data_IF_111545823584
#
_entry.id   IF_111545823584
#
_cell.length_a   1.000
_cell.length_b   1.000
_cell.length_c   1.000
_cell.angle_alpha   90.00
_cell.angle_beta   90.00
_cell.angle_gamma   90.00
#
_symmetry.space_group_name_H-M   'P 1'
#
loop_
_entity.id
_entity.type
_entity.pdbx_description
1 polymer ?
#
# COMPACT_ATOMS: atom_id res chain seq x y z
N UNK A 1 -4.36 52.35 46.22
CA UNK A 1 -4.16 52.37 47.86
C UNK A 1 -5.21 51.92 48.02
N UNK A 2 -5.06 50.94 49.49
CA UNK A 2 -6.42 50.68 50.18
C UNK A 2 -7.16 49.44 50.12
N UNK A 3 -6.52 48.37 50.43
CA UNK A 3 -7.59 47.16 50.98
C UNK A 3 -7.97 47.71 52.30
N UNK A 4 -9.09 46.77 52.99
CA UNK A 4 -9.79 46.34 54.08
C UNK A 4 -11.49 46.34 53.76
N UNK A 5 -12.14 45.33 54.37
CA UNK A 5 -12.44 44.75 55.42
C UNK A 5 -13.54 43.39 54.75
N UNK A 6 -13.43 41.58 54.53
CA UNK A 6 -13.60 40.98 55.82
C UNK A 6 -14.29 40.97 56.49
N UNK A 7 -15.03 39.88 55.38
CA UNK A 7 -15.13 38.43 56.78
C UNK A 7 -17.37 38.77 57.60
N UNK A 8 -18.04 38.13 57.07
CA UNK A 8 -18.52 36.63 58.04
C UNK A 8 -20.24 35.56 56.86
N UNK A 9 -20.05 34.34 57.62
CA UNK A 9 -20.88 33.31 57.87
C UNK A 9 -21.57 32.71 56.26
N UNK A 10 -21.65 31.74 55.54
CA UNK A 10 -21.72 30.60 55.84
C UNK A 10 -23.42 30.14 56.55
N UNK A 11 -23.98 29.51 55.74
CA UNK A 11 -25.20 28.34 55.86
C UNK A 11 -25.75 28.36 54.43
N UNK A 12 -25.09 27.35 53.53
CA UNK A 12 -25.58 26.26 53.36
C UNK A 12 -26.61 25.36 52.82
N UNK A 13 -26.70 25.70 51.65
CA UNK A 13 -27.95 24.44 50.61
C UNK A 13 -27.42 23.72 49.11
N UNK A 14 -26.30 22.59 49.72
CA UNK A 14 -26.51 20.86 48.62
C UNK A 14 -27.35 21.62 47.48
N UNK A 15 -26.42 21.35 46.14
CA UNK A 15 -26.55 21.08 44.95
C UNK A 15 -25.32 20.18 44.33
N UNK A 16 -26.02 19.02 44.67
CA UNK A 16 -24.71 17.31 44.13
C UNK A 16 -24.06 17.75 42.89
N UNK A 17 -22.74 18.10 42.76
CA UNK A 17 -22.08 17.61 42.04
C UNK A 17 -22.21 16.29 41.32
N UNK A 18 -22.96 15.65 40.33
CA UNK A 18 -22.43 14.31 39.16
C UNK A 18 -21.30 15.05 38.72
N UNK A 19 -19.87 14.72 39.05
CA UNK A 19 -18.80 14.15 38.38
C UNK A 19 -18.79 12.85 38.78
N UNK A 20 -19.42 11.97 38.04
CA UNK A 20 -19.19 10.61 37.42
C UNK A 20 -18.00 10.58 36.23
N UNK A 21 -17.01 11.21 37.01
CA UNK A 21 -16.05 10.56 36.29
C UNK A 21 -14.93 9.50 37.00
N UNK A 22 -16.26 8.07 36.55
CA UNK A 22 -15.48 6.99 36.68
C UNK A 22 -15.13 6.70 35.03
N UNK A 23 -13.43 6.12 35.64
CA UNK A 23 -12.72 5.84 34.14
C UNK A 23 -13.28 4.29 34.24
N UNK A 24 -14.51 4.04 33.40
CA UNK A 24 -14.89 2.73 32.98
C UNK A 24 -13.43 2.33 32.17
N UNK A 25 -12.22 1.16 32.16
CA UNK A 25 -11.86 1.01 31.19
C UNK A 25 -12.70 0.28 30.29
N UNK A 26 -12.87 1.35 28.84
CA UNK A 26 -13.68 0.90 27.93
C UNK A 26 -13.11 -0.43 27.44
N UNK A 27 -14.16 -1.58 27.86
CA UNK A 27 -14.10 -2.85 26.86
C UNK A 27 -14.50 -2.45 25.63
N UNK A 28 -13.32 -2.15 24.72
CA UNK A 28 -12.94 -1.81 23.50
C UNK A 28 -13.60 -3.12 22.36
N UNK A 29 -14.61 -3.53 22.57
CA UNK A 29 -15.45 -4.23 21.85
C UNK A 29 -17.12 -4.61 22.47
N UNK A 30 -17.46 -3.89 21.55
CA UNK A 30 -19.16 -3.72 21.57
C UNK A 30 -19.16 -3.77 20.25
N UNK A 31 -19.08 -4.95 19.29
CA UNK A 31 -18.64 -4.63 17.90
C UNK A 31 -19.82 -5.32 17.60
N UNK A 32 -21.27 -4.66 17.81
CA UNK A 32 -22.65 -4.05 17.43
C UNK A 32 -22.82 -2.83 17.08
N UNK A 33 -23.80 -2.43 15.76
CA UNK A 33 -24.73 -1.60 15.26
C UNK A 33 -25.76 -1.80 16.62
N UNK A 34 -26.63 -0.26 16.75
CA UNK A 34 -27.79 0.00 17.32
C UNK A 34 -28.76 -0.70 17.04
N UNK A 35 -28.65 -1.45 15.83
CA UNK A 35 -29.73 -2.58 16.09
C UNK A 35 -29.34 -3.82 16.21
N UNK A 36 -28.30 -4.21 16.26
CA UNK A 36 -27.91 -5.18 17.09
C UNK A 36 -27.20 -5.84 16.11
N UNK A 37 -26.57 -5.74 14.62
CA UNK A 37 -26.09 -6.12 13.83
C UNK A 37 -24.33 -6.25 14.34
N UNK A 38 -23.53 -7.20 13.34
CA UNK A 38 -22.57 -7.35 14.05
C UNK A 38 -21.61 -6.36 13.22
N UNK A 39 -21.22 -4.92 14.03
CA UNK A 39 -19.94 -4.37 12.95
C UNK A 39 -18.82 -4.24 12.76
N UNK A 40 -18.93 -4.41 11.50
CA UNK A 40 -17.47 -5.01 10.49
C UNK A 40 -16.43 -3.12 9.57
N UNK A 41 -15.39 -3.07 10.64
CA UNK A 41 -14.84 -2.30 10.01
C UNK A 41 -13.58 -2.63 8.36
N UNK A 42 -13.94 -1.84 7.81
CA UNK A 42 -13.38 -2.27 6.06
C UNK A 42 -12.29 -1.07 6.13
N UNK A 43 -10.77 -1.13 6.13
CA UNK A 43 -10.28 -0.49 5.82
C UNK A 43 -9.35 -0.08 4.11
N UNK A 44 -9.42 0.64 3.21
CA UNK A 44 -9.08 0.98 1.75
C UNK A 44 -7.93 2.08 1.96
N UNK A 45 -7.10 1.89 0.78
CA UNK A 45 -5.88 2.76 0.88
C UNK A 45 -6.16 4.19 -0.32
N UNK A 46 -7.72 3.61 -1.11
CA UNK A 46 -7.78 3.75 -2.31
C UNK A 46 -8.57 5.18 -1.80
N UNK A 47 -8.35 5.57 -3.74
CA UNK A 47 -9.29 7.43 -3.65
C UNK A 47 -10.51 7.61 -4.59
N UNK A 48 -11.24 8.68 -4.41
CA UNK A 48 -11.61 9.09 -5.41
C UNK A 48 -12.69 7.37 -6.22
N UNK A 49 -12.73 7.34 -7.87
CA UNK A 49 -13.88 6.46 -8.55
C UNK A 49 -13.64 5.18 -7.15
N UNK A 50 -12.43 4.61 -7.45
CA UNK A 50 -11.88 3.22 -6.54
C UNK A 50 -12.84 3.12 -5.57
N UNK A 51 -12.87 4.37 -4.47
CA UNK A 51 -13.32 4.37 -3.48
C UNK A 51 -15.08 4.33 -3.35
N UNK A 52 -15.88 4.79 -4.55
CA UNK A 52 -16.85 4.82 -5.23
C UNK A 52 -16.80 3.39 -5.43
N UNK A 53 -16.42 2.50 -6.03
CA UNK A 53 -16.68 1.04 -6.50
C UNK A 53 -16.52 0.05 -5.18
N UNK A 54 -16.03 0.74 -4.19
CA UNK A 54 -15.54 -0.21 -2.78
C UNK A 54 -17.03 0.04 -2.45
N UNK A 55 -17.44 0.78 -2.06
CA UNK A 55 -18.82 1.46 -1.57
C UNK A 55 -20.11 0.51 -2.05
N UNK A 56 -19.56 0.44 -3.55
CA UNK A 56 -21.39 0.09 -4.47
C UNK A 56 -20.83 -1.52 -3.84
N UNK A 57 -19.82 -2.20 -3.50
CA UNK A 57 -19.67 -3.37 -3.11
C UNK A 57 -20.13 -3.83 -1.99
N UNK A 58 -19.57 -2.88 -0.85
CA UNK A 58 -19.89 -2.92 0.64
C UNK A 58 -21.65 -2.52 0.91
N UNK A 59 -22.48 -1.62 0.37
CA UNK A 59 -23.83 -1.38 0.15
C UNK A 59 -24.32 -2.98 0.00
N UNK A 60 -24.06 -3.37 -1.24
CA UNK A 60 -24.54 -4.84 -1.40
C UNK A 60 -24.53 -5.55 -0.73
N UNK A 61 -23.26 -5.50 -0.18
CA UNK A 61 -22.93 -6.60 0.96
C UNK A 61 -24.12 -6.55 1.89
N UNK A 62 -24.11 -5.13 2.21
CA UNK A 62 -24.85 -4.96 3.90
C UNK A 62 -26.43 -5.07 3.20
N UNK A 63 -26.96 -5.07 2.01
CA UNK A 63 -28.14 -5.46 1.31
C UNK A 63 -28.54 -6.95 1.62
N UNK A 64 -27.26 -7.64 1.48
CA UNK A 64 -27.19 -9.46 1.44
C UNK A 64 -27.33 -9.68 2.97
N UNK A 65 -26.64 -9.27 3.57
CA UNK A 65 -26.22 -9.70 4.93
C UNK A 65 -27.66 -8.70 5.87
N UNK A 66 -28.24 -9.44 6.85
CA UNK A 66 -29.48 -8.49 7.78
C UNK A 66 -28.26 -8.80 9.31
N UNK A 67 -27.79 -9.53 9.35
CA UNK A 67 -26.47 -10.03 10.44
C UNK A 67 -25.19 -9.46 10.43
N UNK A 68 -24.68 -8.56 9.70
CA UNK A 68 -23.68 -7.99 9.87
C UNK A 68 -23.69 -6.83 9.06
N UNK A 69 -22.75 -5.45 9.52
CA UNK A 69 -22.82 -3.94 8.59
C UNK A 69 -21.36 -3.70 8.57
N UNK A 70 -20.97 -3.69 7.11
CA UNK A 70 -19.78 -3.25 7.05
C UNK A 70 -19.54 -1.30 6.94
N UNK A 71 -18.69 -0.98 7.03
CA UNK A 71 -18.51 0.27 7.37
C UNK A 71 -16.89 0.37 6.15
N UNK A 72 -16.90 0.89 5.59
CA UNK A 72 -15.63 1.35 4.50
C UNK A 72 -15.19 2.75 5.05
N UNK A 73 -13.49 2.65 5.45
CA UNK A 73 -13.08 3.39 5.93
C UNK A 73 -11.75 3.59 4.88
N UNK A 74 -11.72 5.18 4.06
CA UNK A 74 -11.00 5.09 3.12
C UNK A 74 -10.21 6.37 3.75
N UNK A 75 -8.76 5.71 4.03
CA UNK A 75 -7.62 6.60 4.61
C UNK A 75 -6.72 7.10 4.00
N UNK A 76 -6.82 6.47 1.82
CA UNK A 76 -5.90 7.36 1.43
C UNK A 76 -4.13 7.53 2.04
N UNK A 77 -3.78 8.73 1.85
CA UNK A 77 -2.65 8.39 2.01
C UNK A 77 -1.91 8.43 3.28
N UNK A 78 -2.82 8.35 4.32
CA UNK A 78 -2.34 7.87 5.87
C UNK A 78 -2.05 6.63 5.98
N UNK A 79 -3.07 5.83 5.09
CA UNK A 79 -2.94 4.45 5.35
C UNK A 79 -2.06 3.81 6.41
N UNK A 80 -0.84 3.91 5.83
CA UNK A 80 -0.02 2.69 6.08
C UNK A 80 0.36 3.38 8.28
N UNK A 81 -0.17 5.17 8.35
CA UNK A 81 0.35 5.75 9.57
C UNK A 81 -1.36 4.98 10.72
N UNK A 82 -2.40 4.74 9.56
CA UNK A 82 -3.52 4.27 10.56
C UNK A 82 -3.41 3.10 11.25
N UNK A 83 -3.03 2.43 9.86
CA UNK A 83 -2.67 1.45 10.36
C UNK A 83 -1.79 0.59 11.36
N UNK A 84 -0.56 1.10 11.49
CA UNK A 84 0.68 1.13 12.46
C UNK A 84 -0.26 1.38 13.74
N UNK A 85 -0.85 2.62 13.79
CA UNK A 85 -1.61 3.49 14.95
C UNK A 85 -2.32 2.38 15.45
N UNK A 86 -3.21 2.18 15.28
CA UNK A 86 -4.17 0.91 15.24
C UNK A 86 -3.84 -0.06 16.00
N UNK A 87 -3.16 -0.57 15.33
CA UNK A 87 -2.24 -2.44 16.10
C UNK A 87 -2.13 -2.16 17.06
N UNK A 88 -0.99 -1.08 17.35
CA UNK A 88 -0.82 -0.45 18.50
C UNK A 88 -0.98 -0.10 19.32
N UNK A 89 -2.64 0.77 19.40
CA UNK A 89 -3.94 0.94 19.97
C UNK A 89 -4.68 -0.03 20.62
N UNK A 90 -5.03 -1.29 19.50
CA UNK A 90 -6.14 -2.11 19.78
C UNK A 90 -7.61 -1.89 18.99
N UNK A 91 -7.29 -1.29 18.61
CA UNK A 91 -8.39 -0.04 17.97
C UNK A 91 -8.26 -0.21 15.88
N UNK A 92 -7.59 -1.37 15.81
CA UNK A 92 -7.27 -1.36 14.14
C UNK A 92 -8.31 -2.01 13.25
N UNK A 93 -8.75 -1.93 12.04
CA UNK A 93 -10.18 -1.88 11.35
C UNK A 93 -9.98 -3.61 11.66
N UNK A 94 -11.12 -4.32 11.03
CA UNK A 94 -11.52 -5.94 11.58
C UNK A 94 -11.04 -6.50 9.63
N UNK A 95 -10.87 -5.62 8.95
CA UNK A 95 -10.56 -5.85 7.34
C UNK A 95 -9.94 -4.53 6.86
N UNK A 96 -8.81 -5.14 6.42
CA UNK A 96 -7.68 -4.21 5.46
C UNK A 96 -7.01 -4.45 4.46
N UNK A 97 -7.57 -3.61 3.40
CA UNK A 97 -6.37 -3.66 2.48
C UNK A 97 -4.80 -3.56 3.15
N UNK A 98 -3.77 -4.92 2.37
CA UNK A 98 -2.55 -4.81 3.34
C UNK A 98 -1.76 -5.54 2.07
N UNK A 99 -0.23 -4.81 1.93
CA UNK A 99 0.91 -4.50 1.03
C UNK A 99 1.98 -4.98 1.73
N UNK A 100 2.03 -4.65 3.00
CA UNK A 100 3.25 -5.51 4.19
C UNK A 100 3.03 -6.01 5.41
N UNK A 101 2.22 -6.61 4.47
CA UNK A 101 1.65 -8.35 5.87
C UNK A 101 3.06 -8.42 6.72
N UNK A 102 3.95 -9.22 5.99
CA UNK A 102 5.36 -9.75 6.99
C UNK A 102 5.51 -9.06 8.20
N UNK A 103 5.60 -7.37 8.16
CA UNK A 103 5.35 -6.72 9.28
C UNK A 103 4.51 -6.63 10.04
N UNK A 104 3.32 -6.91 10.10
CA UNK A 104 2.29 -7.39 10.96
C UNK A 104 1.35 -8.60 10.84
N UNK A 105 2.46 -9.59 10.71
CA UNK A 105 1.88 -10.99 10.71
C UNK A 105 1.40 -11.32 12.26
N UNK A 106 2.48 -10.88 13.55
CA UNK A 106 1.84 -11.51 14.72
C UNK A 106 0.74 -10.63 15.34
N UNK A 107 0.05 -9.49 14.83
CA UNK A 107 -1.08 -9.33 14.66
C UNK A 107 -2.01 -9.20 14.13
N UNK A 108 -1.81 -10.60 12.98
CA UNK A 108 -3.18 -10.65 11.52
C UNK A 108 -3.88 -12.42 12.34
N UNK A 109 -4.43 -12.16 11.85
CA UNK A 109 -5.29 -13.75 12.10
C UNK A 109 -4.86 -14.46 11.09
N UNK A 110 -4.67 -15.40 11.34
CA UNK A 110 -4.22 -16.72 10.09
C UNK A 110 -5.53 -17.15 10.02
N UNK A 111 -5.52 -17.43 8.37
CA UNK A 111 -6.53 -17.67 7.97
C UNK A 111 -6.70 -18.87 7.13
N UNK A 112 -5.99 -19.94 7.36
CA UNK A 112 -5.69 -21.47 6.42
C UNK A 112 -7.44 -21.75 7.25
N UNK A 113 -7.74 -21.72 8.16
CA UNK A 113 -8.91 -22.30 8.87
C UNK A 113 -10.16 -22.33 8.25
N UNK A 114 -10.06 -20.48 7.98
CA UNK A 114 -11.52 -20.17 6.99
C UNK A 114 -11.30 -20.52 5.78
N UNK A 115 -10.04 -20.91 5.29
CA UNK A 115 -9.89 -21.21 3.60
C UNK A 115 -10.29 -22.61 3.75
N UNK A 116 -9.61 -23.75 4.66
CA UNK A 116 -9.84 -24.95 4.50
C UNK A 116 -11.54 -25.15 4.54
N UNK A 117 -12.80 -24.57 5.38
CA UNK A 117 -13.85 -24.78 5.68
C UNK A 117 -14.81 -24.43 3.92
N UNK A 118 -14.22 -23.82 3.22
CA UNK A 118 -14.30 -23.22 1.80
C UNK A 118 -14.11 -24.54 0.81
N UNK A 119 -13.01 -25.56 1.34
CA UNK A 119 -13.22 -26.72 0.59
C UNK A 119 -11.68 -26.49 -0.32
N UNK A 120 -11.51 -27.21 -0.94
CA UNK A 120 -9.78 -27.55 -1.30
C UNK A 120 -9.25 -27.13 -2.55
N UNK A 121 -11.01 -26.85 -3.14
CA UNK A 121 -10.49 -26.37 -4.64
C UNK A 121 -10.45 -24.78 -4.47
N UNK A 122 -11.17 -24.25 -3.35
CA UNK A 122 -11.14 -22.56 -2.92
C UNK A 122 -9.81 -21.89 -3.96
N UNK A 123 -8.12 -22.44 -3.18
CA UNK A 123 -7.39 -21.77 -3.89
C UNK A 123 -7.21 -21.81 -5.15
N UNK A 124 -7.86 -22.85 -6.07
CA UNK A 124 -7.78 -22.60 -7.78
C UNK A 124 -8.74 -21.46 -8.46
N UNK A 125 -9.37 -20.70 -7.65
CA UNK A 125 -10.02 -19.78 -8.09
C UNK A 125 -9.18 -18.43 -7.87
N UNK A 126 -8.06 -18.62 -7.47
CA UNK A 126 -6.54 -17.60 -7.42
C UNK A 126 -5.82 -18.34 -8.38
N UNK A 127 -4.83 -17.25 -9.03
CA UNK A 127 -3.82 -17.43 -9.72
C UNK A 127 -2.61 -18.24 -8.44
N UNK A 128 -2.03 -18.95 -8.49
CA UNK A 128 -1.34 -20.03 -7.59
C UNK A 128 -0.11 -19.24 -6.95
N UNK A 129 0.42 -18.33 -7.54
CA UNK A 129 1.79 -17.24 -7.65
C UNK A 129 1.22 -16.26 -6.73
N UNK A 130 -0.02 -16.07 -6.02
CA UNK A 130 -0.58 -15.27 -5.41
C UNK A 130 -0.60 -15.47 -3.62
N UNK A 131 -0.80 -17.11 -3.44
CA UNK A 131 -1.01 -17.58 -2.42
C UNK A 131 0.12 -17.26 -1.91
N UNK A 132 1.44 -17.23 -2.60
CA UNK A 132 2.74 -17.42 -2.23
C UNK A 132 3.24 -15.73 -1.37
N UNK A 133 2.97 -15.05 -2.06
CA UNK A 133 2.82 -13.65 -1.66
C UNK A 133 2.01 -13.51 -0.28
N UNK A 134 0.58 -14.33 -0.39
CA UNK A 134 0.19 -13.71 0.91
C UNK A 134 0.22 -14.42 2.17
N UNK A 135 1.37 -15.60 2.04
CA UNK A 135 1.85 -16.52 3.22
C UNK A 135 3.05 -16.27 4.10
N UNK A 136 3.32 -16.52 4.81
CA UNK A 136 4.57 -16.34 5.62
C UNK A 136 4.70 -17.28 6.49
N UNK A 137 6.46 -18.41 6.26
CA UNK A 137 6.44 -19.75 6.81
C UNK A 137 5.37 -20.34 6.89
N UNK A 138 4.29 -20.67 5.54
CA UNK A 138 3.51 -21.12 4.80
C UNK A 138 2.08 -21.24 5.72
N UNK A 139 1.91 -20.12 6.51
CA UNK A 139 0.28 -19.88 6.98
C UNK A 139 -0.16 -18.73 6.40
N UNK A 140 -0.92 -18.61 5.67
CA UNK A 140 -1.80 -17.40 4.99
C UNK A 140 -2.27 -16.38 5.45
N UNK A 141 -2.38 -15.31 5.37
CA UNK A 141 -2.66 -14.31 6.58
C UNK A 141 -3.43 -12.84 5.42
N UNK A 142 -3.42 -13.55 4.47
CA UNK A 142 -4.21 -12.14 3.40
C UNK A 142 -4.83 -13.36 2.72
N UNK A 143 -5.78 -13.02 1.71
CA UNK A 143 -6.77 -13.30 1.03
C UNK A 143 -6.22 -12.37 -0.36
N UNK A 144 -6.00 -12.97 -1.82
CA UNK A 144 -5.58 -12.17 -2.79
C UNK A 144 -6.47 -10.96 -3.42
N UNK A 145 -6.82 -10.20 -3.31
CA UNK A 145 -7.87 -9.37 -4.30
C UNK A 145 -7.35 -8.54 -5.20
N UNK A 146 -6.23 -8.84 -6.15
CA UNK A 146 -5.80 -8.02 -7.10
C UNK A 146 -3.96 -8.23 -7.05
N UNK A 147 -3.84 -7.78 -8.67
CA UNK A 147 -2.29 -7.46 -8.46
C UNK A 147 -1.72 -6.84 -9.59
N UNK A 148 -0.83 -6.33 -9.55
CA UNK A 148 -0.30 -5.54 -10.72
C UNK A 148 1.03 -5.64 -11.20
N UNK A 149 1.48 -5.48 -12.52
CA UNK A 149 2.71 -5.62 -12.99
C UNK A 149 3.31 -4.99 -13.65
N UNK A 150 4.48 -4.59 -14.25
CA UNK A 150 5.22 -3.65 -14.56
C UNK A 150 5.26 -4.12 -16.60
N UNK A 151 4.93 -2.74 -17.23
CA UNK A 151 4.88 -3.05 -18.50
C UNK A 151 5.29 -1.85 -18.94
N UNK A 152 6.24 -1.85 -20.59
CA UNK A 152 6.55 -1.10 -21.20
C UNK A 152 5.12 -0.75 -21.93
N UNK A 153 4.78 1.00 -21.93
CA UNK A 153 3.89 1.43 -22.45
C UNK A 153 4.87 2.45 -23.27
N UNK A 154 4.60 2.69 -24.86
CA UNK A 154 5.03 3.59 -25.51
C UNK A 154 4.53 4.53 -26.42
N UNK A 155 4.45 5.62 -26.78
CA UNK A 155 4.06 6.43 -27.62
C UNK A 155 4.56 6.14 -28.99
N UNK A 156 3.11 5.11 -29.60
CA UNK A 156 3.53 5.14 -31.30
C UNK A 156 3.72 5.89 -32.27
N UNK A 157 3.45 7.49 -32.36
CA UNK A 157 3.29 8.44 -33.51
C UNK A 157 5.15 8.84 -33.30
N UNK A 158 5.55 8.83 -31.89
CA UNK A 158 7.15 9.19 -31.48
C UNK A 158 8.22 8.50 -31.63
N UNK A 159 7.82 7.13 -31.67
CA UNK A 159 9.07 5.71 -32.64
C UNK A 159 8.71 6.15 -34.08
N UNK A 160 6.89 6.51 -35.13
CA UNK A 160 7.60 6.18 -36.55
C UNK A 160 7.97 7.84 -36.64
N UNK A 161 8.04 8.85 -35.43
CA UNK A 161 8.97 9.67 -35.91
C UNK A 161 9.42 9.97 -36.21
N UNK A 162 10.50 9.24 -34.88
CA UNK A 162 11.97 9.00 -34.91
C UNK A 162 12.51 8.01 -35.82
N UNK A 163 11.66 6.79 -36.47
CA UNK A 163 12.16 5.78 -37.68
C UNK A 163 12.09 4.83 -36.51
N UNK A 164 12.26 4.34 -35.35
CA UNK A 164 12.44 3.21 -34.78
C UNK A 164 11.24 2.28 -34.85
N UNK A 165 11.68 1.29 -34.91
CA UNK A 165 10.43 -0.13 -34.57
C UNK A 165 9.89 -0.24 -33.20
N UNK A 166 8.80 -0.76 -33.52
CA UNK A 166 7.74 -0.61 -31.69
C UNK A 166 8.46 -1.91 -30.84
N UNK A 167 8.87 -1.72 -29.83
CA UNK A 167 9.05 -2.80 -29.07
C UNK A 167 8.47 -4.28 -29.02
N UNK A 168 9.55 -5.33 -29.22
CA UNK A 168 9.14 -6.47 -29.09
C UNK A 168 9.81 -7.41 -27.61
N UNK A 169 9.20 -8.39 -27.57
CA UNK A 169 9.27 -9.10 -26.18
C UNK A 169 10.97 -9.74 -26.10
N UNK A 170 11.53 -9.32 -26.73
CA UNK A 170 12.77 -9.76 -26.84
C UNK A 170 14.07 -8.85 -26.66
N UNK A 171 13.13 -7.11 -26.73
CA UNK A 171 14.08 -6.25 -26.48
C UNK A 171 14.67 -6.82 -25.20
N UNK A 172 16.15 -6.11 -25.00
CA UNK A 172 16.79 -5.86 -23.97
C UNK A 172 17.06 -4.24 -23.42
N UNK A 173 17.58 -4.19 -21.86
CA UNK A 173 18.11 -2.63 -22.40
C UNK A 173 18.88 -1.95 -22.71
N UNK A 174 19.55 -2.83 -23.72
CA UNK A 174 20.57 -2.19 -24.46
C UNK A 174 19.52 -1.69 -25.84
N UNK A 175 18.74 -2.34 -26.25
CA UNK A 175 17.83 -1.51 -27.38
C UNK A 175 16.69 -1.09 -26.84
N UNK A 176 15.89 -0.75 -26.03
CA UNK A 176 15.68 0.10 -24.84
C UNK A 176 16.45 1.89 -24.95
N UNK A 177 17.48 1.36 -24.49
CA UNK A 177 18.85 2.80 -24.52
C UNK A 177 18.65 2.99 -26.24
N UNK A 178 19.00 2.02 -26.97
CA UNK A 178 19.15 2.86 -27.96
C UNK A 178 17.69 3.49 -28.97
N UNK A 179 16.77 2.58 -28.51
CA UNK A 179 15.73 3.30 -28.94
C UNK A 179 15.61 4.60 -28.76
N UNK A 180 15.71 5.15 -27.44
CA UNK A 180 15.56 6.07 -26.71
C UNK A 180 16.40 7.03 -27.32
N UNK A 181 17.84 6.73 -27.26
CA UNK A 181 18.52 7.99 -27.89
C UNK A 181 18.22 8.09 -29.17
N UNK A 182 17.75 7.24 -30.06
CA UNK A 182 17.28 7.60 -31.10
C UNK A 182 16.09 8.86 -31.37
N UNK A 183 15.13 8.24 -30.56
CA UNK A 183 14.22 9.14 -30.01
C UNK A 183 14.52 10.71 -30.03
N UNK A 184 15.29 10.91 -29.05
CA UNK A 184 15.77 12.10 -28.89
C UNK A 184 16.63 13.03 -29.93
N UNK A 185 17.53 12.20 -30.42
CA UNK A 185 18.32 12.64 -31.40
C UNK A 185 17.71 13.43 -33.28
N UNK A 186 16.03 12.77 -33.24
CA UNK A 186 15.13 12.93 -34.26
C UNK A 186 14.11 13.59 -33.68
N UNK A 187 13.92 13.33 -32.63
CA UNK A 187 12.28 14.38 -32.24
C UNK A 187 13.20 15.47 -31.20
N UNK A 188 13.90 15.61 -30.28
CA UNK A 188 14.20 16.38 -29.37
C UNK A 188 13.85 16.01 -27.89
N UNK A 189 12.37 14.69 -28.37
CA UNK A 189 12.20 14.25 -27.15
C UNK A 189 12.79 12.98 -25.80
N UNK A 190 12.64 13.10 -24.65
CA UNK A 190 13.12 11.78 -24.40
C UNK A 190 12.90 10.67 -24.57
N UNK A 191 13.18 10.12 -24.78
CA UNK A 191 13.12 8.73 -25.18
C UNK A 191 12.70 7.53 -24.20
N UNK A 192 13.18 7.59 -23.16
CA UNK A 192 12.46 6.67 -21.87
C UNK A 192 11.99 7.48 -20.52
N UNK A 193 11.13 7.10 -19.59
CA UNK A 193 11.01 7.64 -18.47
C UNK A 193 10.68 6.93 -17.34
N UNK A 194 11.11 7.11 -16.30
CA UNK A 194 11.48 6.30 -15.39
C UNK A 194 11.07 7.14 -13.93
N UNK A 195 10.64 6.66 -12.74
CA UNK A 195 10.50 7.49 -12.04
C UNK A 195 12.26 7.22 -10.66
N UNK A 196 12.72 8.30 -10.74
CA UNK A 196 13.58 8.66 -9.78
C UNK A 196 13.22 8.45 -8.21
N UNK A 197 12.06 8.43 -7.73
CA UNK A 197 11.97 8.40 -6.44
C UNK A 197 12.65 7.21 -6.28
N UNK A 198 13.47 7.36 -5.16
CA UNK A 198 13.97 6.12 -4.26
C UNK A 198 12.73 5.21 -3.15
N UNK A 199 12.25 4.03 -4.63
CA UNK A 199 10.87 3.67 -4.48
C UNK A 199 11.01 1.93 -4.42
N UNK A 200 11.85 1.18 -3.47
CA UNK A 200 13.12 -0.47 -3.97
C UNK A 200 11.86 -0.85 -4.94
N UNK A 201 10.42 -0.65 -4.53
CA UNK A 201 8.97 -1.57 -5.22
C UNK A 201 9.23 -1.49 -6.70
N UNK A 202 9.64 0.35 -7.15
CA UNK A 202 9.76 -0.04 -8.71
C UNK A 202 10.90 0.05 -9.33
N UNK A 203 11.92 -0.39 -8.63
CA UNK A 203 13.52 -0.33 -8.67
C UNK A 203 13.97 -1.61 -8.64
N UNK A 204 12.88 -2.52 -7.91
CA UNK A 204 13.27 -3.78 -7.82
C UNK A 204 13.12 -4.89 -9.11
N UNK A 205 12.18 -4.49 -9.97
CA UNK A 205 12.04 -5.00 -11.57
C UNK A 205 13.32 -4.96 -12.44
N UNK A 206 14.23 -3.75 -12.17
CA UNK A 206 15.83 -3.24 -12.61
C UNK A 206 16.65 -4.43 -12.40
N UNK A 207 16.78 -4.56 -10.99
CA UNK A 207 17.88 -5.46 -10.21
C UNK A 207 17.28 -7.05 -10.42
N UNK A 208 16.26 -7.32 -10.54
CA UNK A 208 15.61 -8.84 -11.06
C UNK A 208 16.08 -8.99 -12.51
N UNK A 209 16.22 -8.30 -13.27
CA UNK A 209 16.07 -8.02 -14.54
C UNK A 209 17.67 -8.19 -14.83
N UNK A 210 18.71 -8.44 -14.35
CA UNK A 210 19.84 -8.43 -14.23
C UNK A 210 20.22 -9.40 -13.55
N UNK A 211 19.48 -10.74 -12.65
CA UNK A 211 19.95 -11.28 -12.13
C UNK A 211 20.40 -11.65 -10.61
N UNK A 212 20.19 -10.04 -9.77
CA UNK A 212 20.39 -9.62 -8.67
C UNK A 212 18.87 -8.89 -7.79
N UNK A 213 19.47 -8.79 -6.55
CA UNK A 213 17.68 -8.56 -5.75
C UNK A 213 18.63 -7.63 -4.55
N UNK A 214 17.82 -7.08 -3.73
CA UNK A 214 17.91 -6.07 -2.57
C UNK A 214 18.76 -7.15 -1.46
N UNK A 215 18.38 -8.37 -1.35
CA UNK A 215 18.53 -9.24 -0.08
C UNK A 215 18.74 -10.60 -0.84
N UNK A 216 19.23 -12.05 -0.29
CA UNK A 216 18.99 -12.74 -0.72
C UNK A 216 17.71 -13.87 0.12
N UNK A 217 17.64 -15.09 0.10
CA UNK A 217 16.60 -15.73 0.53
C UNK A 217 16.85 -15.38 1.92
N UNK A 218 17.85 -15.41 2.89
CA UNK A 218 18.19 -15.28 4.02
C UNK A 218 17.86 -13.47 4.64
N UNK A 219 17.76 -12.63 3.64
CA UNK A 219 17.51 -11.35 3.74
C UNK A 219 18.73 -10.30 4.37
N UNK A 220 19.67 -11.26 3.65
CA UNK A 220 21.14 -10.70 3.82
C UNK A 220 21.37 -9.78 2.41
N UNK A 221 21.68 -8.66 2.68
CA UNK A 221 21.84 -7.63 1.55
C UNK A 221 23.10 -7.21 1.09
N UNK A 222 24.15 -7.97 1.58
CA UNK A 222 25.27 -7.58 1.88
C UNK A 222 25.73 -9.36 0.67
N UNK A 223 26.56 -8.63 -0.65
CA UNK A 223 26.73 -9.34 -1.84
C UNK A 223 25.21 -9.21 -2.93
N UNK A 224 24.47 -8.25 -2.86
CA UNK A 224 23.11 -8.40 -3.51
C UNK A 224 23.16 -7.19 -3.92
N UNK A 225 23.04 -5.95 -3.42
CA UNK A 225 22.45 -4.77 -3.27
C UNK A 225 23.67 -3.92 -4.14
N UNK A 226 24.96 -4.47 -3.33
CA UNK A 226 26.67 -4.17 -3.50
C UNK A 226 27.20 -5.05 -5.12
N UNK A 227 26.47 -6.19 -5.58
CA UNK A 227 26.97 -6.85 -6.29
C UNK A 227 27.48 -5.88 -7.66
N UNK A 228 27.82 -6.94 -8.78
CA UNK A 228 28.30 -6.01 -10.45
C UNK A 228 27.17 -6.10 -10.73
N UNK A 229 26.09 -6.62 -10.71
CA UNK A 229 24.91 -6.64 -11.14
C UNK A 229 24.02 -5.68 -11.07
N UNK A 230 24.28 -5.28 -9.57
CA UNK A 230 23.41 -4.04 -9.24
C UNK A 230 24.32 -2.82 -9.48
N UNK A 231 25.36 -3.03 -9.66
CA UNK A 231 25.81 -1.74 -9.75
C UNK A 231 26.10 -1.10 -11.47
N UNK A 232 25.56 -2.60 -12.24
CA UNK A 232 25.34 -2.23 -13.97
C UNK A 232 23.58 -1.67 -14.33
N UNK A 233 23.28 -2.44 -13.36
CA UNK A 233 21.83 -1.27 -13.48
C UNK A 233 21.60 -0.12 -12.78
N UNK A 234 22.30 0.61 -11.83
CA UNK A 234 22.79 2.06 -11.35
C UNK A 234 23.05 2.50 -12.72
N UNK A 235 24.10 2.10 -13.08
CA UNK A 235 25.24 2.83 -14.14
C UNK A 235 24.75 2.87 -15.24
N UNK A 236 23.66 2.18 -15.48
CA UNK A 236 22.78 2.35 -16.95
C UNK A 236 21.63 3.34 -16.81
N UNK A 237 20.81 3.64 -15.46
CA UNK A 237 20.35 4.72 -15.34
C UNK A 237 21.06 5.73 -15.12
N UNK A 238 22.35 6.07 -14.52
CA UNK A 238 23.07 7.11 -14.59
C UNK A 238 23.87 7.84 -15.81
N UNK A 239 23.97 6.65 -16.82
CA UNK A 239 24.70 6.85 -18.00
C UNK A 239 23.31 7.19 -19.28
N UNK A 240 22.11 6.93 -18.68
CA UNK A 240 20.88 7.24 -19.39
C UNK A 240 20.76 8.68 -19.08
N UNK A 241 21.05 8.86 -17.66
CA UNK A 241 20.40 10.53 -17.30
C UNK A 241 21.96 11.66 -17.68
N UNK A 242 23.05 11.47 -17.60
CA UNK A 242 23.84 11.70 -18.02
C UNK A 242 23.88 12.31 -19.85
N UNK A 243 23.49 11.35 -20.80
CA UNK A 243 23.31 11.60 -22.01
C UNK A 243 22.35 12.32 -22.22
N UNK A 244 21.08 12.56 -21.48
CA UNK A 244 20.02 12.96 -21.26
C UNK A 244 18.87 12.42 -22.06
N UNK A 245 19.10 10.98 -22.29
CA UNK A 245 18.27 10.30 -22.73
C UNK A 245 16.80 9.65 -22.26
N UNK A 246 17.10 10.32 -21.15
CA UNK A 246 15.70 9.40 -20.10
C UNK A 246 15.13 11.04 -19.22
N UNK A 247 14.13 11.06 -19.16
CA UNK A 247 13.55 12.05 -18.19
C UNK A 247 13.20 11.37 -16.36
N UNK A 248 14.01 11.48 -15.75
CA UNK A 248 13.47 11.63 -14.51
C UNK A 248 12.83 12.78 -13.88
N UNK A 249 11.37 11.93 -13.79
CA UNK A 249 10.61 12.57 -13.14
C UNK A 249 11.23 12.81 -12.04
N UNK A 250 11.94 14.48 -11.58
CA UNK A 250 12.34 15.16 -10.37
C UNK A 250 11.11 15.95 -10.68
N UNK A 251 10.07 15.90 -9.98
CA UNK A 251 8.95 17.07 -9.80
C UNK A 251 9.65 18.58 -9.50
N UNK A 252 9.27 19.53 -10.76
CA UNK A 252 9.99 20.25 -11.20
C UNK A 252 10.29 21.50 -9.60
N UNK A 253 11.76 21.18 -9.37
CA UNK A 253 12.44 22.33 -8.28
C UNK A 253 11.70 23.72 -9.13
N UNK A 254 10.82 23.84 -8.18
CA UNK A 254 10.62 25.31 -8.06
C UNK A 254 10.96 25.68 -6.92
#
# INVERSE_FOLDING_TARGET
MKRKIAVMCVLALTGTMMLTACGNKKDSNNGKTSDGKTAIRFATWDVADDVDAQQKLVDKFNEEHDDIEVTLEAYGSDFDTKISAGMGSGDTPDVMYMWNYPAYADGLEPLDEYIDKEGDDYKNDFYSTLWNYNSLDGTTYGIPVGFTTHSLFYNKDLFVQAGVEEPTDDWTWSDLQAAAKTIEEKTGQKGFAFQMKPDPYDFEMYLWSNGTAYCDEDGQMAGQIDSKESQEVFKMFQDMEKRRICNCNRKERN
#
